data_IF_965335874404
#
_entry.id   IF_965335874404
#
_cell.length_a   1.000
_cell.length_b   1.000
_cell.length_c   1.000
_cell.angle_alpha   90.00
_cell.angle_beta   90.00
_cell.angle_gamma   90.00
#
_symmetry.space_group_name_H-M   'P 1'
#
loop_
_entity.id
_entity.type
_entity.pdbx_description
1 polymer ?
#
# COMPACT_ATOMS: atom_id res chain seq x y z
N UNK A 1 -7.89 18.80 4.53
CA UNK A 1 -7.28 18.83 3.05
C UNK A 1 -8.37 17.90 2.44
N UNK A 2 -8.91 17.78 1.16
CA UNK A 2 -10.11 16.84 0.73
C UNK A 2 -9.40 15.52 0.25
N UNK A 3 -7.68 15.43 -0.33
CA UNK A 3 -7.14 14.33 -0.18
C UNK A 3 -6.55 13.87 0.92
N UNK A 4 -6.52 14.14 1.77
CA UNK A 4 -6.75 13.51 2.99
C UNK A 4 -8.07 12.62 3.68
N UNK A 5 -8.88 13.26 3.52
CA UNK A 5 -10.34 12.50 3.76
C UNK A 5 -10.01 11.10 2.98
N UNK A 6 -9.85 11.36 1.51
CA UNK A 6 -10.19 10.22 0.66
C UNK A 6 -9.07 9.23 0.48
N UNK A 7 -7.83 9.46 1.55
CA UNK A 7 -6.63 8.94 1.02
C UNK A 7 -7.23 7.44 2.32
N UNK A 8 -7.95 7.61 3.21
CA UNK A 8 -8.03 6.58 4.18
C UNK A 8 -9.13 5.73 3.65
N UNK A 9 -9.93 5.84 2.46
CA UNK A 9 -10.70 5.32 1.66
C UNK A 9 -10.28 4.81 1.03
N UNK A 10 -9.70 5.36 -0.24
CA UNK A 10 -8.21 4.98 -0.96
C UNK A 10 -7.67 3.50 -0.45
N UNK A 11 -6.77 4.01 0.36
CA UNK A 11 -5.97 2.73 0.83
C UNK A 11 -6.38 1.72 1.29
N UNK A 12 -8.14 1.70 1.83
CA UNK A 12 -8.90 0.46 2.49
C UNK A 12 -9.45 -0.16 0.91
N UNK A 13 -9.24 0.48 0.09
CA UNK A 13 -9.70 -0.37 -1.06
C UNK A 13 -8.33 -0.77 -1.75
N UNK A 14 -7.69 -0.44 -1.89
CA UNK A 14 -6.36 -0.65 -2.24
C UNK A 14 -5.98 -2.28 -1.76
N UNK A 15 -6.00 -2.05 -0.09
CA UNK A 15 -6.07 -3.18 0.68
C UNK A 15 -6.86 -4.40 0.49
N UNK A 16 -8.24 -4.34 0.23
CA UNK A 16 -9.16 -5.05 -0.48
C UNK A 16 -8.44 -5.72 -1.56
N UNK A 17 -8.21 -4.94 -2.09
CA UNK A 17 -7.82 -4.95 -3.72
C UNK A 17 -6.43 -6.17 -3.32
N UNK A 18 -5.41 -5.55 -3.10
CA UNK A 18 -4.39 -6.82 -2.44
C UNK A 18 -4.81 -8.39 -2.45
N UNK A 19 -5.89 -7.61 -1.29
CA UNK A 19 -6.44 -9.15 -0.58
C UNK A 19 -7.01 -10.56 -1.97
N UNK A 20 -7.29 -9.56 -3.13
CA UNK A 20 -7.70 -10.29 -3.89
C UNK A 20 -6.92 -10.69 -4.94
N UNK A 21 -5.76 -9.96 -5.22
CA UNK A 21 -4.65 -10.18 -5.99
C UNK A 21 -3.76 -10.85 -5.17
N UNK A 22 -3.53 -11.57 -4.21
CA UNK A 22 -2.94 -12.86 -3.05
C UNK A 22 -3.47 -13.78 -3.30
N UNK A 23 -4.88 -13.42 -3.37
CA UNK A 23 -6.29 -14.88 -3.92
C UNK A 23 -5.52 -15.47 -5.10
N UNK A 24 -5.83 -14.56 -6.26
CA UNK A 24 -5.24 -15.06 -7.73
C UNK A 24 -4.12 -15.61 -7.75
N UNK A 25 -2.37 -15.01 -7.18
CA UNK A 25 -1.43 -15.35 -6.74
C UNK A 25 -1.61 -16.79 -6.45
N UNK A 26 -1.91 -17.14 -5.42
CA UNK A 26 -2.32 -18.59 -4.33
C UNK A 26 -2.46 -19.50 -5.29
N UNK A 27 -3.32 -18.67 -6.30
CA UNK A 27 -3.78 -19.89 -7.25
C UNK A 27 -3.14 -20.26 -8.49
N UNK A 28 -2.33 -19.68 -8.78
CA UNK A 28 -1.25 -19.48 -10.08
C UNK A 28 -0.27 -19.97 -9.35
N UNK A 29 -0.31 -20.77 -7.72
CA UNK A 29 1.04 -21.55 -7.35
C UNK A 29 2.31 -20.69 -6.82
N UNK A 30 2.30 -19.03 -6.74
CA UNK A 30 3.11 -18.40 -6.34
C UNK A 30 3.61 -19.04 -4.62
N UNK A 31 5.06 -19.00 -4.65
CA UNK A 31 5.55 -19.43 -3.17
C UNK A 31 4.74 -18.71 -1.99
N UNK A 32 3.95 -19.31 -1.29
CA UNK A 32 3.50 -18.82 0.16
C UNK A 32 4.38 -17.40 0.73
N UNK A 33 5.86 -17.82 0.73
CA UNK A 33 6.51 -16.76 1.68
C UNK A 33 6.28 -14.91 0.93
N UNK A 34 6.28 -15.18 -0.46
CA UNK A 34 6.45 -13.81 -1.36
C UNK A 34 4.40 -13.43 -1.24
N UNK A 35 3.73 -14.14 -1.53
CA UNK A 35 2.62 -13.74 -1.25
C UNK A 35 2.21 -12.91 0.17
N UNK A 36 2.59 -13.76 1.11
CA UNK A 36 2.56 -13.36 2.70
C UNK A 36 3.15 -12.01 2.88
N UNK A 37 4.35 -11.62 2.09
CA UNK A 37 5.07 -10.48 2.50
C UNK A 37 4.11 -9.13 1.97
N UNK A 38 3.61 -9.45 0.52
CA UNK A 38 2.75 -8.69 -0.16
C UNK A 38 1.65 -7.86 0.53
N UNK A 39 1.31 -9.43 1.06
CA UNK A 39 -0.46 -9.59 1.60
C UNK A 39 0.02 -8.27 3.42
N UNK A 40 0.99 -8.49 3.68
CA UNK A 40 0.95 -7.82 4.90
C UNK A 40 1.87 -6.63 4.52
N UNK A 41 2.52 -6.26 3.54
CA UNK A 41 2.81 -5.02 3.12
C UNK A 41 1.64 -3.95 2.44
N UNK A 42 0.89 -4.46 1.78
CA UNK A 42 -0.03 -3.83 0.94
C UNK A 42 -1.40 -3.52 1.85
N UNK A 43 -1.78 -4.40 3.10
CA UNK A 43 -2.64 -3.91 3.88
C UNK A 43 -2.32 -2.87 5.11
N UNK A 44 -0.54 -3.28 5.43
CA UNK A 44 -0.37 -1.72 6.07
C UNK A 44 -0.04 -0.85 5.65
N UNK A 45 -0.51 -0.01 4.44
CA UNK A 45 -0.69 1.39 3.87
C UNK A 45 -1.85 1.83 4.80
N UNK A 46 -3.02 1.01 4.67
CA UNK A 46 -4.29 1.83 5.08
C UNK A 46 -3.97 1.35 6.78
N UNK A 47 -4.05 0.63 7.11
CA UNK A 47 -3.85 0.01 8.51
C UNK A 47 -3.12 1.46 9.45
N UNK A 48 -1.44 2.02 8.48
CA UNK A 48 -1.10 3.42 9.25
C UNK A 48 -1.72 4.56 8.60
N UNK A 49 -2.23 4.69 7.51
CA UNK A 49 -2.96 5.73 7.12
C UNK A 49 -4.29 5.80 8.39
N UNK A 50 -4.94 4.79 8.83
CA UNK A 50 -5.90 4.89 10.12
C UNK A 50 -5.56 5.06 10.80
N UNK A 51 -4.38 4.72 11.77
CA UNK A 51 -3.54 4.91 12.70
C UNK A 51 -2.94 6.22 13.29
N UNK A 52 -2.76 6.87 11.63
CA UNK A 52 -2.32 8.38 11.72
C UNK A 52 -3.47 9.46 12.02
N UNK A 53 -4.55 9.13 11.73
CA UNK A 53 -5.84 9.56 11.78
C UNK A 53 -6.68 9.85 13.04
N UNK A 54 -5.90 8.48 13.98
CA UNK A 54 -6.22 8.59 15.05
C UNK A 54 -5.02 9.25 16.11
N UNK A 55 -4.14 9.86 15.66
CA UNK A 55 -3.41 10.21 16.44
C UNK A 55 -3.66 11.68 17.10
N UNK A 56 -2.85 11.66 18.26
CA UNK A 56 -3.36 13.01 19.72
C UNK A 56 -2.32 13.94 19.18
N UNK A 57 -0.74 13.74 18.25
CA UNK A 57 -0.10 14.70 18.10
C UNK A 57 0.71 14.28 16.98
N UNK A 58 1.33 15.88 16.51
CA UNK A 58 1.77 15.72 15.48
C UNK A 58 2.64 15.22 15.04
N UNK A 59 3.78 14.50 15.75
CA UNK A 59 4.53 13.79 15.35
C UNK A 59 4.00 12.46 15.08
N UNK A 60 3.19 12.27 16.05
CA UNK A 60 2.37 10.74 15.68
C UNK A 60 2.25 10.73 14.23
N UNK A 61 1.58 11.48 14.12
CA UNK A 61 0.47 11.60 12.65
C UNK A 61 1.43 11.60 11.28
N UNK A 62 2.84 12.24 11.52
CA UNK A 62 3.69 12.44 10.82
C UNK A 62 4.40 10.84 10.57
N UNK A 63 4.61 10.22 11.76
CA UNK A 63 5.06 9.37 11.78
C UNK A 63 4.43 7.90 11.61
N UNK A 64 3.29 8.15 11.40
CA UNK A 64 1.96 7.02 10.59
C UNK A 64 2.16 7.12 9.24
N UNK A 65 1.97 8.46 8.80
CA UNK A 65 2.11 8.72 7.35
C UNK A 65 3.57 7.98 6.77
N UNK A 66 4.59 8.42 7.52
CA UNK A 66 5.90 7.60 6.83
C UNK A 66 5.45 6.38 6.85
N UNK A 67 5.44 5.39 8.06
CA UNK A 67 5.25 4.00 8.06
C UNK A 67 4.31 3.62 6.50
N UNK A 68 3.04 4.68 6.49
CA UNK A 68 2.23 4.03 5.59
C UNK A 68 2.94 4.24 3.56
N UNK A 69 3.85 5.83 3.69
CA UNK A 69 5.02 5.65 2.42
C UNK A 69 5.84 4.70 2.46
N UNK A 70 6.47 3.74 3.60
CA UNK A 70 7.35 2.73 3.77
C UNK A 70 6.73 1.80 2.76
N UNK A 71 5.52 1.30 3.65
CA UNK A 71 4.96 -0.03 3.46
C UNK A 71 4.38 0.18 2.24
N UNK A 72 4.17 1.09 1.17
CA UNK A 72 3.70 1.44 -0.49
C UNK A 72 4.81 0.79 -0.99
N UNK A 73 6.01 0.93 -0.40
CA UNK A 73 7.06 1.44 -1.75
C UNK A 73 7.39 0.07 -0.93
N UNK A 74 7.48 -0.91 -0.01
CA UNK A 74 7.91 -2.18 0.09
C UNK A 74 7.07 -2.79 -0.88
N UNK A 75 5.38 -2.68 -1.01
CA UNK A 75 4.32 -3.82 -1.60
C UNK A 75 4.79 -3.48 -3.40
N UNK A 76 5.10 -2.15 -3.67
CA UNK A 76 5.71 -1.91 -5.37
C UNK A 76 6.92 -2.93 -5.24
N UNK A 77 7.98 -3.38 -4.25
CA UNK A 77 9.28 -4.08 -4.75
C UNK A 77 8.58 -5.43 -4.61
N UNK A 78 7.51 -5.93 -3.68
CA UNK A 78 6.97 -7.23 -3.90
C UNK A 78 6.43 -7.96 -5.05
N UNK A 79 5.51 -6.90 -5.51
CA UNK A 79 4.76 -6.81 -6.87
C UNK A 79 5.77 -7.46 -7.97
N UNK A 80 7.13 -5.85 -7.79
CA UNK A 80 7.91 -6.90 -8.96
C UNK A 80 8.70 -7.79 -8.96
N UNK A 81 9.10 -7.92 -7.86
CA UNK A 81 9.91 -9.56 -7.40
C UNK A 81 8.75 -10.26 -7.84
N UNK A 82 7.52 -10.59 -7.49
CA UNK A 82 6.76 -11.87 -8.45
C UNK A 82 6.58 -11.26 -9.42
N UNK A 83 6.24 -10.84 -10.34
CA UNK A 83 5.81 -10.38 -11.47
C UNK A 83 7.13 -10.74 -12.66
N UNK A 84 8.45 -10.88 -12.01
CA UNK A 84 9.81 -10.43 -13.04
C UNK A 84 10.15 -11.88 -12.60
N UNK A 85 10.71 -12.18 -10.77
CA UNK A 85 10.65 -13.68 -10.15
C UNK A 85 10.02 -15.18 -10.79
N UNK A 86 8.94 -14.57 -11.13
CA UNK A 86 7.92 -15.98 -10.96
C UNK A 86 7.02 -15.99 -12.20
N UNK A 87 7.94 -14.59 -13.74
CA UNK A 87 7.15 -14.52 -14.56
C UNK A 87 5.99 -15.13 -14.50
N UNK A 88 5.21 -13.85 -14.02
CA UNK A 88 3.73 -13.96 -14.22
C UNK A 88 3.23 -12.35 -14.28
N UNK A 89 2.04 -12.18 -15.30
CA UNK A 89 1.11 -11.32 -15.21
C UNK A 89 -0.34 -11.60 -14.84
N UNK A 90 -0.40 -10.48 -13.98
CA UNK A 90 -2.25 -10.16 -14.09
C UNK A 90 -2.52 -9.06 -14.03
N UNK A 91 -3.59 -8.88 -14.63
CA UNK A 91 -3.86 -7.33 -15.23
C UNK A 91 -4.52 -6.94 -13.94
N UNK A 92 -4.90 -7.27 -12.68
CA UNK A 92 -5.08 -6.60 -11.26
C UNK A 92 -3.49 -6.39 -10.66
N UNK A 93 -2.76 -7.20 -11.18
CA UNK A 93 -1.57 -6.67 -10.16
C UNK A 93 -0.99 -5.43 -10.93
N UNK A 94 -1.10 -5.36 -12.17
CA UNK A 94 -0.69 -3.96 -12.99
C UNK A 94 -1.54 -2.55 -12.31
N UNK A 95 -3.15 -2.81 -12.26
CA UNK A 95 -3.73 -2.06 -12.15
C UNK A 95 -3.53 -1.73 -10.55
N UNK A 96 -2.93 -2.24 -9.96
CA UNK A 96 -2.79 -2.41 -8.05
C UNK A 96 -1.55 -1.60 -7.99
N UNK A 97 -0.46 -1.72 -9.27
CA UNK A 97 0.52 -0.84 -9.35
C UNK A 97 0.67 0.71 -9.58
N UNK A 98 -0.27 0.84 -10.58
CA UNK A 98 -1.07 2.31 -10.75
C UNK A 98 -1.56 2.60 -9.69
N UNK A 99 -1.84 2.00 -9.30
CA UNK A 99 -3.04 2.81 -7.77
C UNK A 99 -2.19 2.87 -6.47
N UNK A 100 -1.26 2.10 -6.29
CA UNK A 100 0.00 2.26 -5.49
C UNK A 100 0.96 3.43 -5.65
N UNK A 101 1.25 3.79 -6.62
CA UNK A 101 2.33 5.11 -7.29
C UNK A 101 1.10 6.33 -7.22
N UNK A 102 0.05 6.22 -7.19
CA UNK A 102 -0.55 7.14 -6.90
C UNK A 102 -1.11 7.18 -5.45
N UNK A 103 -1.47 5.91 -4.47
CA UNK A 103 -1.55 6.61 -3.23
C UNK A 103 0.20 7.08 -2.72
N UNK A 104 1.26 6.72 -3.22
CA UNK A 104 2.43 7.07 -2.80
C UNK A 104 2.85 8.82 -3.05
N UNK A 105 2.20 8.77 -3.71
CA UNK A 105 2.09 10.50 -4.23
C UNK A 105 1.55 11.31 -3.51
N UNK A 106 0.06 10.76 -3.05
CA UNK A 106 -0.91 11.46 -2.31
C UNK A 106 0.00 11.34 -0.57
N UNK A 107 0.81 10.04 -0.53
CA UNK A 107 0.89 10.20 0.76
C UNK A 107 2.39 11.13 1.36
N UNK A 108 2.93 10.91 0.22
CA UNK A 108 4.56 11.58 0.38
C UNK A 108 3.96 13.92 0.39
N UNK A 109 2.88 14.06 -0.13
CA UNK A 109 2.85 15.62 -0.81
C UNK A 109 1.86 15.95 1.20
N UNK A 110 0.76 14.90 1.45
CA UNK A 110 0.69 14.76 3.03
C UNK A 110 1.78 15.12 4.17
N UNK A 111 2.77 14.07 3.72
CA UNK A 111 3.99 14.49 5.12
C UNK A 111 4.94 15.66 4.52
N UNK A 112 4.62 16.19 3.07
CA UNK A 112 5.61 16.97 2.81
C UNK A 112 4.92 18.63 3.31
N UNK A 113 3.56 18.72 3.43
CA UNK A 113 2.56 19.71 3.96
C UNK A 113 2.45 19.75 5.48
N UNK A 114 2.50 18.75 5.74
CA UNK A 114 2.58 18.25 7.64
C UNK A 114 3.78 19.02 8.20
N UNK A 115 5.07 18.80 7.84
CA UNK A 115 6.02 19.53 8.04
C UNK A 115 6.96 20.89 8.01
N UNK A 116 5.90 21.25 7.04
CA UNK A 116 6.16 22.67 6.92
C UNK A 116 6.17 23.92 8.34
#
# INVERSE_FOLDING_TARGET
MAYEKDIRDRTKKFAISIIRLCAELRKNKIDFPLVNQLLRSGTSVGANVTEAKASSTKKELIRYYEIALRSANESEYWMEIIEEGCEIKLPRMNEDKKELLEISKVLATIIINLKK
#
